data_IF_554209593956
#
_entry.id   IF_554209593956
#
_cell.length_a   1.000
_cell.length_b   1.000
_cell.length_c   1.000
_cell.angle_alpha   90.00
_cell.angle_beta   90.00
_cell.angle_gamma   90.00
#
_symmetry.space_group_name_H-M   'P 1'
#
loop_
_entity.id
_entity.type
_entity.pdbx_description
1 polymer ?
#
# COMPACT_ATOMS: atom_id res chain seq x y z
N UNK A 1 -12.39 -0.89 14.18
CA UNK A 1 -11.37 -2.17 14.64
C UNK A 1 -10.20 -2.03 15.18
N UNK A 2 -9.72 -2.41 15.68
CA UNK A 2 -8.70 -2.34 16.48
C UNK A 2 -7.47 -3.90 16.78
N UNK A 3 -6.66 -3.56 16.29
CA UNK A 3 -5.72 -4.49 15.92
C UNK A 3 -4.61 -4.53 16.71
N UNK A 4 -3.87 -6.07 17.23
CA UNK A 4 -2.84 -6.37 18.16
C UNK A 4 -1.76 -7.01 17.56
N UNK A 5 -0.79 -6.38 17.95
CA UNK A 5 0.85 -6.90 17.38
C UNK A 5 1.30 -7.25 19.06
N UNK A 6 1.10 -8.68 19.11
CA UNK A 6 2.33 -8.81 20.29
C UNK A 6 3.58 -8.72 20.58
N UNK A 7 4.38 -8.65 21.60
CA UNK A 7 5.70 -8.15 21.49
C UNK A 7 6.65 -9.77 20.63
N UNK A 8 7.85 -9.06 19.81
CA UNK A 8 8.48 -10.42 19.31
C UNK A 8 8.03 -10.06 17.79
N UNK A 9 6.75 -9.57 17.60
CA UNK A 9 5.77 -10.05 15.93
C UNK A 9 6.61 -9.48 15.16
N UNK A 10 6.50 -10.09 13.34
CA UNK A 10 7.31 -9.34 12.71
C UNK A 10 6.20 -8.94 11.50
N UNK A 11 6.20 -10.17 10.92
CA UNK A 11 5.18 -10.63 9.61
C UNK A 11 4.24 -12.09 9.96
N UNK A 12 3.34 -11.91 9.25
CA UNK A 12 2.28 -13.39 8.96
C UNK A 12 2.85 -14.45 9.40
N UNK A 13 4.13 -15.01 8.48
CA UNK A 13 5.20 -16.26 8.59
C UNK A 13 5.64 -16.14 9.28
N UNK A 14 5.89 -15.46 10.77
CA UNK A 14 6.62 -15.77 12.02
C UNK A 14 5.97 -15.76 12.72
N UNK A 15 6.28 -16.59 14.15
CA UNK A 15 5.28 -16.14 15.39
C UNK A 15 5.92 -15.61 16.16
N UNK A 16 5.59 -15.06 17.12
CA UNK A 16 4.00 -14.57 17.21
C UNK A 16 3.58 -14.24 15.98
N UNK A 17 2.17 -14.30 15.87
CA UNK A 17 1.89 -13.72 14.83
C UNK A 17 0.97 -12.76 14.95
N UNK A 18 1.11 -11.37 14.53
CA UNK A 18 0.43 -9.84 14.88
C UNK A 18 -0.14 -9.07 13.98
N UNK A 19 -0.91 -8.05 14.09
CA UNK A 19 -1.83 -8.13 12.64
C UNK A 19 -3.02 -8.47 12.30
N UNK A 20 -3.14 -8.20 11.49
CA UNK A 20 -3.90 -9.01 10.77
C UNK A 20 -3.74 -8.30 9.14
N UNK A 21 -4.18 -9.72 8.02
CA UNK A 21 -4.01 -9.87 7.02
C UNK A 21 -5.23 -10.85 5.98
N UNK A 22 -6.17 -9.65 5.10
CA UNK A 22 -7.15 -10.08 4.34
C UNK A 22 -7.49 -9.19 3.05
N UNK A 23 -8.19 -9.70 2.28
CA UNK A 23 -8.58 -8.89 0.91
C UNK A 23 -9.89 -8.72 1.33
N UNK A 24 -10.79 -7.68 0.72
CA UNK A 24 -11.67 -7.29 0.72
C UNK A 24 -12.73 -6.46 -0.24
N UNK A 25 -13.32 -7.59 -0.97
CA UNK A 25 -14.43 -6.50 -2.31
C UNK A 25 -15.79 -6.44 -1.62
N UNK A 26 -15.71 -5.14 -1.23
CA UNK A 26 -16.85 -4.79 -0.62
C UNK A 26 -18.15 -4.30 -1.68
N UNK A 27 -17.44 -4.30 -3.12
CA UNK A 27 -18.30 -3.44 -4.27
C UNK A 27 -17.32 -4.03 -5.38
N UNK A 28 -18.69 -4.58 -6.73
CA UNK A 28 -18.05 -4.99 -7.69
C UNK A 28 -17.23 -3.68 -8.62
N UNK A 29 -15.87 -3.88 -8.85
CA UNK A 29 -15.65 -3.23 -9.07
C UNK A 29 -14.44 -3.93 -10.61
N UNK A 30 -15.06 -4.81 -11.03
CA UNK A 30 -14.63 -5.69 -11.80
C UNK A 30 -13.37 -4.94 -12.91
N UNK A 31 -14.50 -4.14 -13.05
CA UNK A 31 -14.40 -2.79 -14.75
C UNK A 31 -13.65 -1.37 -14.17
N UNK A 32 -13.39 -1.16 -12.83
CA UNK A 32 -12.83 0.21 -12.66
C UNK A 32 -11.43 0.41 -13.06
N UNK A 33 -11.34 1.30 -13.49
CA UNK A 33 -9.97 1.98 -14.27
C UNK A 33 -10.14 3.02 -12.72
N UNK A 34 -10.56 3.68 -12.17
CA UNK A 34 -10.75 4.49 -11.39
C UNK A 34 -11.30 4.50 -9.62
N UNK A 35 -10.34 4.20 -8.47
CA UNK A 35 -11.08 3.37 -7.36
C UNK A 35 -10.31 4.25 -6.41
N UNK A 36 -10.89 4.97 -5.45
CA UNK A 36 -10.88 5.47 -4.22
C UNK A 36 -10.88 4.32 -3.31
N UNK A 37 -9.52 4.28 -2.36
CA UNK A 37 -9.88 4.36 -0.50
C UNK A 37 -9.70 4.87 0.04
N UNK A 38 -10.60 5.09 0.91
CA UNK A 38 -10.44 5.96 2.33
C UNK A 38 -10.76 5.49 3.54
N UNK A 39 -9.95 5.60 4.84
CA UNK A 39 -9.92 5.18 6.01
C UNK A 39 -9.24 6.33 7.09
N UNK A 40 -9.66 5.94 8.36
CA UNK A 40 -8.58 6.46 9.31
C UNK A 40 -7.71 5.59 10.10
N UNK A 41 -6.67 6.05 10.78
CA UNK A 41 -5.84 5.09 11.44
C UNK A 41 -5.42 5.77 13.10
N UNK A 42 -5.71 5.03 13.52
CA UNK A 42 -4.97 5.77 15.13
C UNK A 42 -3.64 4.72 15.84
N UNK A 43 -2.12 5.65 16.00
CA UNK A 43 -1.24 4.83 16.93
C UNK A 43 -1.60 5.97 18.19
N UNK A 44 -1.39 5.30 18.99
CA UNK A 44 -0.96 5.58 20.56
C UNK A 44 0.11 6.37 20.49
N UNK A 45 -0.04 7.17 21.63
CA UNK A 45 0.97 8.42 21.38
C UNK A 45 2.53 7.94 21.78
N UNK A 46 2.61 6.99 22.64
CA UNK A 46 3.30 6.12 22.63
C UNK A 46 4.18 4.88 21.69
N UNK A 47 3.48 4.68 20.92
CA UNK A 47 3.73 3.79 19.79
C UNK A 47 5.00 3.81 19.50
N UNK A 48 5.70 2.49 19.00
CA UNK A 48 7.05 2.00 18.66
C UNK A 48 6.96 2.00 17.21
N UNK A 49 7.50 2.83 16.73
CA UNK A 49 7.61 2.52 15.18
C UNK A 49 8.18 1.86 14.87
N UNK A 50 9.59 1.16 15.71
CA UNK A 50 10.39 0.74 15.08
C UNK A 50 11.01 1.25 13.68
N UNK A 51 11.15 0.37 12.86
CA UNK A 51 11.48 0.31 11.32
C UNK A 51 10.70 0.54 10.50
N UNK A 52 9.54 0.03 10.49
CA UNK A 52 8.45 -0.36 9.44
C UNK A 52 7.59 -1.19 9.54
N UNK A 53 6.08 -0.85 9.00
CA UNK A 53 5.20 -1.75 9.17
C UNK A 53 4.02 -1.85 8.11
N UNK A 54 3.25 -2.11 7.90
CA UNK A 54 2.34 -2.33 6.57
C UNK A 54 0.84 -1.35 7.05
N UNK A 55 0.29 -1.00 6.34
CA UNK A 55 -1.30 -0.43 6.42
C UNK A 55 -1.75 -0.66 5.06
N UNK A 56 -3.16 -0.64 5.27
CA UNK A 56 -4.14 -0.93 4.20
C UNK A 56 -3.82 -0.45 2.97
N UNK A 57 -3.99 -0.59 2.02
CA UNK A 57 -4.27 -0.22 0.48
C UNK A 57 -5.11 -1.22 -0.61
N UNK A 58 -4.77 -0.45 -1.72
CA UNK A 58 -5.73 -1.62 -2.81
C UNK A 58 -4.50 -2.42 -3.66
N UNK A 59 -5.26 -3.41 -3.89
CA UNK A 59 -4.78 -4.36 -4.87
C UNK A 59 -5.58 -4.71 -6.40
N UNK A 60 -4.62 -4.97 -7.10
CA UNK A 60 -5.40 -5.18 -8.77
C UNK A 60 -4.40 -6.46 -9.15
N UNK A 61 -5.19 -6.65 -10.51
CA UNK A 61 -4.85 -8.54 -11.01
C UNK A 61 -5.63 -9.26 -10.52
N UNK A 62 -4.81 -9.69 -9.25
CA UNK A 62 -4.94 -10.92 -8.26
C UNK A 62 -4.40 -10.49 -7.00
N UNK A 63 -4.81 -12.01 -6.20
CA UNK A 63 -4.57 -11.29 -4.53
C UNK A 63 -3.02 -12.13 -4.51
N UNK A 64 -2.38 -11.88 -3.32
CA UNK A 64 -1.18 -12.06 -3.65
C UNK A 64 0.34 -10.87 -4.10
N UNK A 65 -0.30 -9.90 -4.83
CA UNK A 65 1.56 -9.17 -5.17
C UNK A 65 1.81 -7.92 -4.04
N UNK A 66 2.37 -9.28 -3.51
CA UNK A 66 3.35 -9.11 -2.21
C UNK A 66 4.61 -10.02 -2.53
N UNK A 67 5.40 -9.70 -1.18
CA UNK A 67 6.29 -11.16 -0.74
C UNK A 67 7.71 -11.16 -1.46
N UNK A 68 7.85 -10.02 -2.57
CA UNK A 68 8.92 -10.36 -3.69
C UNK A 68 8.40 -10.74 -4.73
N UNK A 69 6.92 -10.82 -5.09
CA UNK A 69 6.34 -11.19 -6.32
C UNK A 69 6.68 -9.77 -7.36
N UNK A 70 7.38 -10.34 -8.53
CA UNK A 70 7.68 -9.28 -9.75
C UNK A 70 6.53 -8.29 -10.14
N UNK A 71 5.56 -8.66 -10.13
CA UNK A 71 3.80 -7.92 -10.39
C UNK A 71 3.99 -8.03 -11.19
N UNK A 72 4.47 -8.33 -13.01
CA UNK A 72 4.16 -8.35 -14.22
C UNK A 72 2.56 -8.20 -14.14
N UNK A 73 1.45 -9.34 -13.42
CA UNK A 73 0.44 -9.44 -13.86
C UNK A 73 -0.74 -9.16 -12.65
N UNK A 74 0.02 -8.25 -11.74
CA UNK A 74 -0.66 -8.29 -10.57
C UNK A 74 0.05 -6.33 -10.15
N UNK A 75 -0.85 -5.28 -9.08
CA UNK A 75 -0.25 -4.47 -8.32
C UNK A 75 -0.60 -4.24 -7.00
N UNK A 76 -0.14 -3.84 -6.08
CA UNK A 76 -0.40 -3.05 -4.67
C UNK A 76 -0.01 -1.96 -4.25
N UNK A 77 -1.15 -1.37 -3.85
CA UNK A 77 -0.23 -0.03 -3.06
C UNK A 77 -1.01 -0.28 -1.44
N UNK A 78 -0.19 -0.16 -0.77
CA UNK A 78 -0.20 -0.62 0.58
C UNK A 78 0.39 0.85 0.68
N UNK A 79 -0.04 1.12 2.13
CA UNK A 79 0.76 2.40 2.53
C UNK A 79 1.55 1.34 3.84
N UNK A 80 2.23 2.27 3.93
CA UNK A 80 3.78 1.66 5.24
C UNK A 80 3.68 3.21 5.96
N UNK A 81 4.17 2.96 7.28
CA UNK A 81 4.97 3.47 7.90
C UNK A 81 6.46 3.13 8.01
N UNK A 82 7.13 3.85 8.58
CA UNK A 82 9.15 3.97 8.82
C UNK A 82 8.66 4.51 10.42
N UNK A 83 10.20 4.30 10.59
CA UNK A 83 11.05 5.27 11.80
C UNK A 83 9.98 6.80 11.54
N UNK A 84 10.30 7.05 12.84
CA UNK A 84 9.50 8.45 13.39
C UNK A 84 8.39 8.64 13.02
N UNK A 85 7.24 7.37 12.85
CA UNK A 85 6.17 8.00 11.67
C UNK A 85 6.05 8.56 10.26
N UNK A 86 7.25 8.32 9.72
CA UNK A 86 7.20 8.68 8.16
C UNK A 86 6.71 7.80 7.36
N UNK A 87 5.56 8.13 6.66
CA UNK A 87 4.60 7.67 5.86
C UNK A 87 4.97 7.11 4.20
N UNK A 88 4.86 6.19 3.61
CA UNK A 88 5.29 6.04 2.18
C UNK A 88 3.88 5.14 1.70
N UNK A 89 3.76 5.46 0.24
CA UNK A 89 3.48 4.74 -0.48
C UNK A 89 4.10 2.76 -0.57
N UNK A 90 3.37 1.91 -0.39
CA UNK A 90 4.38 0.68 -0.93
C UNK A 90 3.72 0.18 -2.09
N UNK A 91 4.50 0.92 -3.16
CA UNK A 91 4.36 0.25 -4.66
C UNK A 91 4.60 -1.76 -4.91
N UNK A 92 4.21 -2.93 -5.35
CA UNK A 92 3.95 -3.51 -5.98
C UNK A 92 3.35 -2.92 -7.34
N UNK A 93 4.35 -3.47 -8.66
CA UNK A 93 3.61 -3.13 -9.76
C UNK A 93 5.25 -3.28 -10.48
N UNK A 94 4.99 -3.62 -11.85
CA UNK A 94 6.25 -3.96 -12.67
C UNK A 94 7.42 -2.89 -12.57
N UNK A 95 8.43 -3.26 -12.75
CA UNK A 95 9.64 -2.37 -11.58
C UNK A 95 10.40 -1.49 -12.94
N UNK A 96 10.57 -2.49 -13.81
CA UNK A 96 11.19 -2.17 -15.03
C UNK A 96 10.57 -1.34 -15.92
N UNK A 97 9.40 -0.89 -15.88
CA UNK A 97 8.43 -0.41 -16.63
C UNK A 97 7.96 1.15 -15.93
N UNK A 98 8.56 0.88 -14.25
CA UNK A 98 8.19 2.84 -14.04
C UNK A 98 9.19 3.71 -14.50
N UNK A 99 8.52 4.49 -14.79
CA UNK A 99 9.39 6.12 -15.11
C UNK A 99 10.29 6.19 -14.25
N UNK A 100 11.84 7.11 -14.94
CA UNK A 100 12.84 7.78 -14.33
C UNK A 100 12.23 8.52 -13.27
N UNK A 101 11.52 9.54 -13.85
CA UNK A 101 10.89 10.64 -13.10
C UNK A 101 9.93 9.45 -11.30
N UNK A 102 9.26 8.87 -11.50
CA UNK A 102 9.03 8.19 -10.44
C UNK A 102 10.11 7.53 -9.56
N UNK A 103 11.62 6.80 -9.91
CA UNK A 103 11.98 6.63 -9.53
C UNK A 103 13.43 7.55 -8.77
N UNK A 104 13.62 9.00 -9.78
CA UNK A 104 14.52 9.29 -9.15
C UNK A 104 13.92 10.85 -8.29
N UNK A 105 12.57 10.35 -8.20
CA UNK A 105 12.42 10.97 -7.10
C UNK A 105 12.61 11.09 -5.68
N UNK A 106 13.29 12.24 -5.22
CA UNK A 106 14.57 12.35 -3.81
C UNK A 106 13.84 11.47 -2.60
N UNK A 107 12.20 11.10 -2.69
CA UNK A 107 11.60 10.36 -1.62
C UNK A 107 11.42 9.25 -1.95
N UNK A 108 11.42 8.86 -3.13
CA UNK A 108 11.02 7.68 -3.58
C UNK A 108 12.25 6.46 -3.84
N UNK A 109 12.25 4.95 -3.79
CA UNK A 109 13.20 4.49 -4.41
C UNK A 109 12.91 3.37 -4.90
N UNK A 110 13.66 3.00 -6.23
CA UNK A 110 12.84 1.84 -7.08
C UNK A 110 13.67 0.87 -6.86
N UNK A 111 14.93 0.43 -6.35
CA UNK A 111 16.24 -0.18 -6.77
C UNK A 111 15.66 -1.17 -5.63
N UNK A 112 14.98 -1.35 -4.96
CA UNK A 112 14.24 -2.24 -3.69
C UNK A 112 14.29 -3.73 -4.25
N UNK A 113 14.78 -4.95 -3.62
CA UNK A 113 14.43 -6.44 -4.01
C UNK A 113 12.74 -6.24 -3.59
N UNK A 114 12.08 -5.93 -2.87
CA UNK A 114 10.57 -5.81 -2.40
C UNK A 114 9.32 -4.79 -3.05
N UNK A 115 8.78 -4.47 -2.65
CA UNK A 115 8.12 -3.34 -3.38
C UNK A 115 8.65 -1.40 -3.03
N UNK A 116 8.42 -0.99 -3.96
CA UNK A 116 8.86 0.51 -4.15
C UNK A 116 8.41 1.30 -3.23
N UNK A 117 8.94 2.38 -2.63
CA UNK A 117 9.04 2.97 -1.61
C UNK A 117 8.71 4.12 -2.34
N UNK A 118 7.02 4.89 -2.23
CA UNK A 118 6.96 6.15 -3.25
C UNK A 118 7.26 7.49 -2.10
N UNK A 119 7.63 8.38 -2.25
CA UNK A 119 7.42 9.82 -1.47
C UNK A 119 7.36 9.17 0.20
N UNK A 120 8.39 8.28 0.32
CA UNK A 120 8.83 8.44 2.11
C UNK A 120 9.41 9.48 2.78
N UNK A 121 8.14 9.91 3.64
CA UNK A 121 8.57 11.15 4.46
C UNK A 121 7.62 12.21 3.87
N UNK A 122 7.01 11.81 2.71
CA UNK A 122 6.04 13.19 2.60
C UNK A 122 5.29 13.86 3.28
N UNK A 123 4.86 12.69 4.42
CA UNK A 123 3.64 12.67 5.77
C UNK A 123 4.25 11.84 7.08
N UNK A 124 3.72 12.66 7.84
CA UNK A 124 3.76 11.93 8.68
C UNK A 124 2.49 10.80 9.20
N UNK A 125 2.41 9.95 9.96
CA UNK A 125 1.46 9.01 10.66
C UNK A 125 1.36 9.68 12.33
N UNK A 126 0.73 10.17 12.80
CA UNK A 126 0.25 10.88 14.00
C UNK A 126 0.55 10.07 15.34
N UNK A 127 1.53 9.94 15.87
CA UNK A 127 0.78 9.30 17.07
C UNK A 127 -0.20 10.02 18.52
N UNK A 128 -1.18 9.47 18.79
CA UNK A 128 -1.58 10.25 19.58
C UNK A 128 -2.92 11.04 19.16
N UNK A 129 -3.46 11.19 17.37
CA UNK A 129 -4.39 11.30 17.10
C UNK A 129 -4.60 10.62 15.69
N UNK A 130 -5.91 10.75 15.18
CA UNK A 130 -6.21 9.87 14.49
C UNK A 130 -5.91 10.87 12.74
N UNK A 131 -4.86 9.81 12.20
CA UNK A 131 -4.75 10.12 10.44
C UNK A 131 -5.50 9.66 9.41
N UNK A 132 -6.39 10.77 8.71
CA UNK A 132 -7.33 10.09 7.74
C UNK A 132 -6.68 10.20 6.26
N UNK A 133 -6.54 8.99 5.30
CA UNK A 133 -6.48 8.86 4.28
C UNK A 133 -6.87 8.59 3.41
N UNK A 134 -6.93 9.27 2.45
CA UNK A 134 -7.80 9.06 0.57
C UNK A 134 -6.81 8.82 -0.55
N UNK A 135 -6.59 7.23 -0.49
CA UNK A 135 -5.61 7.18 -1.54
C UNK A 135 -6.76 6.68 -2.93
N UNK A 136 -6.97 7.18 -4.56
CA UNK A 136 -7.13 7.17 -5.16
C UNK A 136 -6.20 6.47 -6.67
N UNK A 137 -6.27 5.64 -7.40
CA UNK A 137 -5.87 4.99 -8.15
C UNK A 137 -5.86 5.22 -9.38
N UNK A 138 -5.74 5.54 -10.59
CA UNK A 138 -6.59 5.74 -11.84
C UNK A 138 -5.57 4.77 -12.74
N UNK A 139 -5.52 3.40 -13.01
CA UNK A 139 -4.77 2.65 -13.88
C UNK A 139 -4.47 3.10 -15.23
N UNK A 140 -3.14 2.91 -15.74
CA UNK A 140 -2.84 3.07 -17.00
C UNK A 140 -3.52 2.74 -18.36
N UNK A 141 -3.44 3.48 -19.24
CA UNK A 141 -4.04 2.59 -20.40
C UNK A 141 -3.41 1.44 -20.75
N UNK A 142 -3.31 0.44 -20.83
CA UNK A 142 -2.60 -0.65 -21.24
C UNK A 142 -1.75 -0.51 -21.84
N UNK A 143 0.06 -0.87 -21.43
CA UNK A 143 1.10 -0.62 -22.16
C UNK A 143 1.52 0.81 -21.96
N UNK A 144 1.15 1.65 -21.73
CA UNK A 144 1.38 3.18 -21.54
C UNK A 144 1.91 3.75 -20.01
N UNK A 145 2.41 4.27 -19.57
CA UNK A 145 2.94 5.37 -18.42
C UNK A 145 2.43 6.22 -18.16
N UNK A 146 0.76 6.40 -17.96
CA UNK A 146 -0.27 7.38 -17.90
C UNK A 146 -1.18 6.98 -16.67
N UNK A 147 -0.98 5.89 -15.73
CA UNK A 147 -1.65 5.60 -14.52
C UNK A 147 -1.16 6.81 -13.95
N UNK A 148 -1.78 6.94 -12.51
CA UNK A 148 -2.09 7.63 -11.82
C UNK A 148 -2.57 7.38 -9.86
N UNK A 149 -1.68 7.96 -9.30
CA UNK A 149 -1.58 7.97 -7.66
C UNK A 149 -2.11 8.87 -6.87
N UNK A 150 -3.27 9.39 -6.43
CA UNK A 150 -3.22 10.58 -5.34
C UNK A 150 -2.99 9.94 -3.78
N UNK A 151 -2.37 10.82 -3.03
CA UNK A 151 -2.81 10.49 -1.47
C UNK A 151 -3.27 11.96 -0.98
N UNK A 152 -4.43 12.05 -0.24
CA UNK A 152 -4.36 13.10 0.44
C UNK A 152 -4.04 12.35 2.17
N UNK A 153 -3.95 13.28 2.61
CA UNK A 153 -3.55 13.12 3.87
C UNK A 153 -4.35 13.86 5.14
N UNK A 154 -5.23 13.59 5.69
CA UNK A 154 -6.05 14.71 6.84
C UNK A 154 -6.19 15.95 5.63
N UNK A 155 -7.01 15.69 4.30
CA UNK A 155 -7.59 16.25 3.69
C UNK A 155 -6.51 17.14 2.45
N UNK A 156 -5.21 17.43 3.01
CA UNK A 156 -4.28 17.88 1.81
C UNK A 156 -3.59 16.66 1.05
N UNK A 157 -3.41 17.42 0.31
CA UNK A 157 -2.89 16.25 -0.81
C UNK A 157 -0.72 16.97 -0.78
N UNK A 158 -0.56 15.14 -0.59
CA UNK A 158 0.60 14.39 -0.43
C UNK A 158 1.56 13.90 -1.30
N UNK A 159 1.03 12.90 -2.26
CA UNK A 159 0.92 12.38 -3.48
C UNK A 159 0.55 12.83 -4.51
N UNK A 160 0.95 13.46 -5.43
CA UNK A 160 0.70 13.40 -6.74
C UNK A 160 1.42 13.17 -8.10
N UNK A 161 0.94 11.56 -8.46
CA UNK A 161 1.47 10.82 -9.82
C UNK A 161 0.90 10.90 -10.79
N UNK A 162 0.91 11.28 -11.81
CA UNK A 162 0.58 10.43 -13.09
C UNK A 162 1.36 9.85 -14.14
N UNK A 163 2.25 9.34 -13.98
CA UNK A 163 3.55 8.55 -14.19
C UNK A 163 3.48 7.39 -14.08
N UNK A 164 2.39 6.47 -13.25
CA UNK A 164 2.73 4.97 -12.93
C UNK A 164 2.68 4.44 -13.42
N UNK A 165 3.31 2.95 -13.71
CA UNK A 165 2.65 2.29 -14.78
C UNK A 165 1.88 0.35 -14.14
N UNK A 166 0.91 0.26 -13.99
CA UNK A 166 0.23 -0.66 -12.90
C UNK A 166 0.02 -2.15 -14.32
N UNK A 167 -0.26 -1.86 -15.95
CA UNK A 167 -0.68 -2.80 -16.16
C UNK A 167 -0.27 -3.23 -17.75
N UNK A 168 0.38 -4.51 -18.28
CA UNK A 168 0.58 -4.01 -19.82
C UNK A 168 -0.75 -4.20 -20.95
N UNK A 169 -0.41 -3.94 -21.77
CA UNK A 169 -1.37 -4.50 -23.20
C UNK A 169 -1.23 -6.19 -23.48
N UNK A 170 -1.38 -7.05 -22.81
CA UNK A 170 -1.74 -7.99 -23.28
C UNK A 170 -2.11 -8.55 -24.44
N UNK A 171 -2.69 -7.66 -25.47
CA UNK A 171 -3.21 -8.13 -26.61
C UNK A 171 -4.15 -9.00 -26.86
N UNK A 172 -4.43 -10.15 -27.90
CA UNK A 172 -5.75 -10.93 -27.90
C UNK A 172 -5.04 -12.00 -28.10
N UNK A 173 -3.65 -12.23 -26.98
CA UNK A 173 -3.51 -13.42 -26.20
C UNK A 173 -4.35 -13.95 -25.00
N UNK A 174 -5.53 -14.87 -25.45
CA UNK A 174 -6.29 -15.67 -24.36
C UNK A 174 -5.55 -16.09 -23.71
N UNK A 175 -6.15 -15.94 -22.56
CA UNK A 175 -6.16 -16.43 -21.01
C UNK A 175 -5.02 -16.33 -20.62
N UNK A 176 -4.46 -15.25 -20.04
CA UNK A 176 -4.74 -15.33 -18.43
C UNK A 176 -4.58 -13.88 -17.67
N UNK A 177 -5.56 -13.64 -16.69
CA UNK A 177 -5.74 -12.52 -16.16
C UNK A 177 -6.26 -11.36 -16.57
N UNK A 178 -7.34 -10.74 -16.61
CA UNK A 178 -7.18 -9.41 -16.96
C UNK A 178 -7.16 -8.53 -15.72
N UNK A 179 -6.15 -7.72 -15.65
CA UNK A 179 -5.40 -6.65 -14.41
C UNK A 179 -6.18 -5.67 -14.50
N UNK A 180 -7.65 -6.05 -14.55
CA UNK A 180 -9.15 -5.19 -13.76
C UNK A 180 -9.51 -4.91 -12.83
N UNK A 181 -8.65 -5.32 -11.42
CA UNK A 181 -9.09 -5.34 -9.83
C UNK A 181 -7.98 -4.12 -8.95
N UNK A 182 -9.19 -3.28 -8.54
CA UNK A 182 -8.62 -2.25 -7.38
C UNK A 182 -9.09 -2.51 -6.14
N UNK A 183 -9.70 -4.02 -5.36
CA UNK A 183 -10.27 -3.85 -4.90
C UNK A 183 -9.23 -3.90 -3.13
N UNK A 184 -9.83 -3.42 -2.02
CA UNK A 184 -9.33 -3.27 -0.69
C UNK A 184 -8.77 -4.64 -0.68
N UNK A 185 -6.78 -3.86 -0.36
CA UNK A 185 -6.35 -5.34 1.00
C UNK A 185 -6.02 -4.24 2.17
N UNK A 186 -6.43 -5.36 2.84
CA UNK A 186 -6.09 -5.06 4.49
C UNK A 186 -5.61 -5.94 4.63
N UNK A 187 -4.17 -5.17 4.94
CA UNK A 187 -2.72 -6.03 5.71
C UNK A 187 -2.76 -4.49 6.41
N UNK A 188 -2.19 -5.10 8.02
CA UNK A 188 -1.30 -4.75 8.43
C UNK A 188 -0.56 -5.20 9.69
N UNK A 189 0.75 -5.27 9.52
CA UNK A 189 2.14 -5.79 10.52
C UNK A 189 3.24 -5.23 10.44
N UNK A 190 4.15 -5.78 11.27
CA UNK A 190 5.32 -4.73 11.42
C UNK A 190 6.33 -5.82 10.47
N UNK A 191 7.51 -5.32 10.31
CA UNK A 191 8.26 -6.33 9.47
C UNK A 191 8.54 -4.83 8.07
N UNK A 192 9.55 -5.66 7.30
CA UNK A 192 10.33 -6.29 7.27
C UNK A 192 10.02 -7.96 6.88
N UNK A 193 11.47 -9.08 7.40
CA UNK A 193 11.23 -10.38 7.72
C UNK A 193 11.91 -10.81 8.27
N UNK A 194 12.93 -9.47 8.72
CA UNK A 194 14.20 -9.82 9.92
C UNK A 194 14.18 -9.32 11.37
N UNK A 195 14.42 -9.78 12.45
CA UNK A 195 14.05 -9.29 13.30
C UNK A 195 14.28 -8.44 14.11
N UNK A 196 15.09 -7.36 13.44
CA UNK A 196 15.62 -5.37 13.66
C UNK A 196 13.63 -5.01 13.60
N UNK A 197 13.09 -5.97 12.54
CA UNK A 197 11.72 -5.49 12.84
C UNK A 197 10.90 -5.50 13.58
N UNK A 198 10.69 -6.65 14.49
CA UNK A 198 10.09 -7.04 15.47
C UNK A 198 9.42 -5.92 15.93
N UNK A 199 8.43 -5.72 17.28
CA UNK A 199 7.78 -4.76 17.63
C UNK A 199 8.65 -4.80 19.23
N UNK A 200 9.28 -4.23 20.20
CA UNK A 200 9.71 -4.63 21.29
C UNK A 200 8.85 -4.58 22.67
N UNK A 201 7.23 -4.68 21.88
CA UNK A 201 6.53 -4.72 23.43
C UNK A 201 4.84 -5.01 22.54
N UNK A 202 3.92 -5.42 23.15
CA UNK A 202 2.38 -5.38 23.38
C UNK A 202 1.98 -4.09 22.84
N UNK A 203 1.40 -3.90 21.77
CA UNK A 203 1.26 -2.96 20.91
C UNK A 203 0.16 -2.75 19.34
N UNK A 204 -1.21 -1.67 19.50
CA UNK A 204 -2.16 -1.98 19.25
C UNK A 204 -2.06 -0.48 18.50
N UNK A 205 -3.41 -0.48 17.40
CA UNK A 205 -3.78 0.30 16.05
C UNK A 205 -5.02 0.32 15.92
N UNK A 206 -5.43 1.38 15.80
CA UNK A 206 -7.04 1.37 15.54
C UNK A 206 -7.28 1.83 14.48
N UNK A 207 -8.41 1.42 13.62
CA UNK A 207 -8.88 1.87 11.89
C UNK A 207 -10.48 2.21 12.34
N UNK A 208 -10.71 2.87 11.47
CA UNK A 208 -12.39 3.75 11.00
C UNK A 208 -12.40 4.25 9.70
N UNK A 209 -13.60 4.56 9.62
CA UNK A 209 -14.38 4.84 8.47
C UNK A 209 -13.74 4.64 6.84
N UNK A 210 -13.10 3.57 7.22
CA UNK A 210 -13.10 2.46 5.69
C UNK A 210 -14.32 2.60 4.58
N UNK A 211 -13.91 3.43 3.41
CA UNK A 211 -14.80 3.15 2.24
C UNK A 211 -14.09 3.29 0.92
N UNK A 212 -14.98 2.72 0.30
CA UNK A 212 -14.41 2.50 -1.05
C UNK A 212 -15.03 3.11 -2.51
N UNK A 213 -14.86 4.06 -2.80
CA UNK A 213 -15.52 4.84 -3.88
C UNK A 213 -14.99 3.99 -5.45
N UNK A 214 -16.12 3.83 -6.01
CA UNK A 214 -15.76 3.97 -7.65
C UNK A 214 -16.13 5.06 -8.48
N UNK A 215 -14.89 5.49 -8.96
CA UNK A 215 -15.29 6.68 -9.16
C UNK A 215 -15.03 6.81 -10.99
N UNK A 216 -16.78 7.46 -11.57
CA UNK A 216 -17.30 7.31 -12.40
C UNK A 216 -16.23 8.62 -13.68
#
# INVERSE_FOLDING_TARGET
MQLFYPANSIDPAQKPQGGADFYAEPLDISDATNVTLEYSVFFPNDFDWVLAGKLPGMYGGHTGCSGGNAALDCFSTRMMWRQDGEGELYLYAPKDKQTKELCDDPKSSCDEAYGLSIGRGSFKWAAGSWTNIRQTISLNTPGEQDGSFTLDVNGQRKIDRNDVFYREDLGSRKSHAKTTHAPPKTTTFFGGHEEKYATPRDQYVWFKDFAVSYNS
#
